data_IF_386898444742
#
_entry.id   IF_386898444742
#
_cell.length_a   1.000
_cell.length_b   1.000
_cell.length_c   1.000
_cell.angle_alpha   90.00
_cell.angle_beta   90.00
_cell.angle_gamma   90.00
#
_symmetry.space_group_name_H-M   'P 1'
#
loop_
_entity.id
_entity.type
_entity.pdbx_description
1 polymer ?
#
# COMPACT_ATOMS: atom_id res chain seq x y z
N UNK A 1 25.58 -41.75 -10.17
CA UNK A 1 25.64 -40.42 -10.54
C UNK A 1 25.16 -39.93 -11.32
N UNK A 2 24.69 -40.52 -12.19
CA UNK A 2 23.69 -40.20 -13.58
C UNK A 2 22.35 -39.58 -13.02
N UNK A 3 21.70 -40.43 -12.27
CA UNK A 3 20.87 -39.57 -11.29
C UNK A 3 20.59 -38.22 -10.63
N UNK A 4 21.77 -37.98 -10.26
CA UNK A 4 22.55 -36.55 -9.55
C UNK A 4 22.25 -35.89 -10.75
N UNK A 5 23.10 -35.76 -12.31
CA UNK A 5 23.21 -35.09 -12.95
C UNK A 5 21.82 -34.41 -14.00
N UNK A 6 20.49 -35.22 -14.01
CA UNK A 6 19.81 -34.92 -14.55
C UNK A 6 18.81 -34.18 -13.40
N UNK A 7 18.90 -34.35 -11.97
CA UNK A 7 18.19 -33.89 -11.14
C UNK A 7 18.95 -32.25 -11.12
N UNK A 8 20.23 -31.62 -11.23
CA UNK A 8 20.72 -30.71 -11.23
C UNK A 8 20.31 -30.04 -12.78
N UNK A 9 20.15 -30.84 -13.91
CA UNK A 9 19.60 -29.86 -14.66
C UNK A 9 18.12 -29.93 -14.93
N UNK A 10 17.30 -30.66 -14.23
CA UNK A 10 15.86 -29.90 -14.50
C UNK A 10 15.50 -28.91 -13.46
N UNK A 11 16.77 -29.40 -12.09
CA UNK A 11 16.71 -27.40 -10.90
C UNK A 11 16.97 -26.43 -11.79
N UNK A 12 18.39 -26.38 -13.02
CA UNK A 12 18.74 -25.53 -13.72
C UNK A 12 17.40 -24.59 -14.88
N UNK A 13 16.81 -26.06 -15.19
CA UNK A 13 15.38 -25.36 -16.08
C UNK A 13 14.86 -24.67 -15.07
N UNK A 14 14.07 -24.96 -14.21
CA UNK A 14 13.01 -24.21 -13.07
C UNK A 14 13.22 -23.08 -13.22
N UNK A 15 14.72 -23.08 -12.41
CA UNK A 15 15.18 -21.71 -11.63
C UNK A 15 15.27 -20.83 -13.35
N UNK A 16 15.57 -21.46 -14.27
CA UNK A 16 15.73 -20.20 -15.60
C UNK A 16 14.22 -20.13 -15.82
N UNK A 17 13.62 -20.73 -15.62
CA UNK A 17 11.83 -20.09 -15.63
C UNK A 17 11.29 -19.58 -14.93
N UNK A 18 11.73 -19.53 -13.62
CA UNK A 18 11.38 -18.47 -12.57
C UNK A 18 11.64 -17.48 -12.66
N UNK A 19 13.25 -17.31 -13.26
CA UNK A 19 13.83 -15.95 -13.67
C UNK A 19 12.87 -15.41 -14.59
N UNK A 20 12.58 -15.98 -15.48
CA UNK A 20 11.84 -15.22 -16.89
C UNK A 20 10.67 -14.67 -16.18
N UNK A 21 10.33 -15.46 -15.32
CA UNK A 21 8.58 -14.76 -14.87
C UNK A 21 9.04 -13.73 -14.04
N UNK A 22 9.95 -13.61 -13.23
CA UNK A 22 10.23 -12.48 -12.63
C UNK A 22 10.79 -11.43 -12.71
N UNK A 23 11.79 -11.58 -14.50
CA UNK A 23 11.69 -10.31 -14.99
C UNK A 23 10.31 -9.84 -15.61
N UNK A 24 9.47 -10.86 -16.05
CA UNK A 24 8.48 -10.06 -16.76
C UNK A 24 7.53 -9.24 -15.74
N UNK A 25 7.41 -10.15 -14.68
CA UNK A 25 6.71 -9.24 -13.11
C UNK A 25 7.11 -7.96 -13.02
N UNK A 26 8.92 -8.07 -12.90
CA UNK A 26 9.21 -6.57 -12.66
C UNK A 26 8.53 -5.61 -14.03
N UNK A 27 9.11 -5.94 -15.14
CA UNK A 27 8.56 -5.17 -16.44
C UNK A 27 7.36 -4.47 -16.23
N UNK A 28 6.22 -5.40 -15.98
CA UNK A 28 4.87 -5.36 -15.83
C UNK A 28 4.63 -3.98 -14.52
N UNK A 29 5.76 -4.52 -13.45
CA UNK A 29 5.28 -3.50 -12.19
C UNK A 29 5.58 -2.21 -12.94
N UNK A 30 7.07 -1.94 -12.83
CA UNK A 30 8.05 -0.66 -13.59
C UNK A 30 6.85 0.40 -14.40
N UNK A 31 6.22 -0.82 -16.10
CA UNK A 31 4.91 0.12 -16.66
C UNK A 31 4.11 0.62 -15.67
N UNK A 32 3.16 -0.28 -15.16
CA UNK A 32 2.11 -0.08 -14.12
C UNK A 32 2.51 1.39 -13.26
N UNK A 33 3.93 1.30 -12.81
CA UNK A 33 4.42 2.63 -11.33
C UNK A 33 4.31 3.92 -11.98
N UNK A 34 4.74 3.87 -13.17
CA UNK A 34 4.80 5.47 -13.88
C UNK A 34 3.13 5.69 -14.27
N UNK A 35 2.36 4.80 -14.94
CA UNK A 35 0.58 5.48 -14.55
C UNK A 35 0.45 5.76 -13.04
N UNK A 36 0.68 5.07 -12.25
CA UNK A 36 -0.23 4.87 -10.92
C UNK A 36 0.79 6.16 -10.34
N UNK A 37 2.14 6.28 -10.54
CA UNK A 37 2.30 7.71 -10.35
C UNK A 37 1.68 9.40 -10.64
N UNK A 38 1.54 9.52 -11.92
CA UNK A 38 1.18 10.23 -12.96
C UNK A 38 -0.47 10.48 -12.11
N UNK A 39 -1.24 9.58 -11.58
CA UNK A 39 -2.36 9.49 -11.22
C UNK A 39 -2.62 10.14 -9.72
N UNK A 40 -1.45 9.62 -8.69
CA UNK A 40 -1.48 10.53 -7.65
C UNK A 40 -0.41 12.27 -7.92
N UNK A 41 0.10 12.30 -8.72
CA UNK A 41 0.72 13.46 -8.71
C UNK A 41 -0.78 14.64 -9.60
N UNK A 42 -1.27 14.15 -10.63
CA UNK A 42 -2.44 14.85 -10.83
C UNK A 42 -3.48 15.12 -9.45
N UNK A 43 -3.95 14.30 -8.92
CA UNK A 43 -4.55 14.39 -7.79
C UNK A 43 -4.22 15.33 -6.34
N UNK A 44 -3.42 15.72 -6.33
CA UNK A 44 -2.39 16.59 -5.34
C UNK A 44 -2.80 17.67 -4.99
N UNK A 45 -2.77 18.23 -6.23
CA UNK A 45 -3.47 20.23 -6.29
C UNK A 45 -5.11 20.11 -5.77
N UNK A 46 -5.67 18.94 -6.05
CA UNK A 46 -7.22 19.33 -5.40
C UNK A 46 -7.32 19.16 -4.16
N UNK A 47 -6.49 18.20 -3.86
CA UNK A 47 -6.40 17.93 -2.16
C UNK A 47 -5.71 18.96 -1.27
N UNK A 48 -4.80 19.75 -1.99
CA UNK A 48 -4.26 21.01 -1.44
C UNK A 48 -5.76 22.20 -1.31
N UNK A 49 -5.88 21.97 -2.20
CA UNK A 49 -6.73 23.45 -2.56
C UNK A 49 -8.49 23.12 -1.70
N UNK A 50 -9.03 21.81 -1.37
CA UNK A 50 -10.01 21.24 -0.55
C UNK A 50 -9.43 22.11 0.91
N UNK A 51 -8.19 21.15 1.41
CA UNK A 51 -7.54 21.26 2.51
C UNK A 51 -7.82 23.25 2.93
N UNK A 52 -7.05 24.03 2.27
CA UNK A 52 -7.06 25.26 2.29
C UNK A 52 -8.17 26.29 2.17
N UNK A 53 -8.94 25.07 1.83
CA UNK A 53 -10.46 26.30 1.23
C UNK A 53 -11.26 25.97 2.88
N UNK A 54 -11.05 24.35 3.58
CA UNK A 54 -11.42 24.14 4.78
C UNK A 54 -10.86 25.15 5.99
N UNK A 55 -9.13 25.28 5.66
CA UNK A 55 -9.17 26.24 6.61
C UNK A 55 -9.66 27.98 6.46
N UNK A 56 -9.54 28.06 5.90
CA UNK A 56 -10.06 29.70 5.25
C UNK A 56 -11.48 29.67 6.02
N UNK A 57 -12.24 28.39 5.25
CA UNK A 57 -13.57 28.82 6.36
C UNK A 57 -13.27 28.91 7.53
N UNK A 58 -12.40 27.67 8.13
CA UNK A 58 -13.14 28.07 9.72
C UNK A 58 -12.33 28.87 10.10
N UNK A 59 -10.84 29.09 9.86
CA UNK A 59 -10.42 30.50 10.22
C UNK A 59 -10.91 32.55 9.96
N UNK A 60 -11.97 32.48 8.71
CA UNK A 60 -12.78 33.46 8.59
C UNK A 60 -14.03 33.59 9.27
N UNK A 61 -14.24 32.82 10.20
CA UNK A 61 -15.61 32.75 10.50
C UNK A 61 -15.41 32.60 12.60
N UNK A 62 -15.81 33.99 13.25
CA UNK A 62 -15.70 33.62 14.71
C UNK A 62 -16.80 32.80 15.47
N UNK A 63 -17.88 32.83 14.38
CA UNK A 63 -19.21 31.76 15.06
C UNK A 63 -18.54 30.48 14.63
N UNK A 64 -17.74 30.05 13.87
CA UNK A 64 -17.51 28.41 13.12
C UNK A 64 -17.67 27.05 14.38
N UNK A 65 -18.60 26.32 14.21
CA UNK A 65 -18.83 25.46 14.80
C UNK A 65 -19.07 23.87 13.92
N UNK A 66 -18.56 23.36 13.84
CA UNK A 66 -18.61 21.75 13.07
C UNK A 66 -18.25 20.69 13.86
N UNK A 67 -19.28 19.54 13.24
CA UNK A 67 -19.07 18.34 14.23
C UNK A 67 -17.96 17.45 13.69
N UNK A 68 -17.29 17.89 12.64
CA UNK A 68 -16.12 17.20 12.20
C UNK A 68 -14.46 18.32 12.49
N UNK A 69 -14.81 19.28 13.40
CA UNK A 69 -13.80 20.48 14.20
C UNK A 69 -13.74 19.86 15.48
N UNK A 70 -14.77 18.98 16.50
CA UNK A 70 -14.63 18.94 17.65
C UNK A 70 -14.71 17.74 18.26
N UNK A 71 -13.52 17.76 19.04
CA UNK A 71 -13.91 16.19 19.97
C UNK A 71 -15.07 15.72 20.67
N UNK A 72 -15.60 14.74 19.97
CA UNK A 72 -16.66 14.14 20.52
C UNK A 72 -16.79 13.55 21.39
N UNK A 73 -15.69 13.50 22.07
CA UNK A 73 -15.31 12.57 23.61
C UNK A 73 -15.39 10.97 22.99
N UNK A 74 -15.39 10.51 22.22
CA UNK A 74 -15.55 9.46 21.65
C UNK A 74 -13.91 8.58 21.29
N UNK A 75 -13.39 7.92 22.16
CA UNK A 75 -12.29 7.49 21.80
C UNK A 75 -11.82 6.29 20.74
N UNK A 76 -13.09 5.81 20.49
CA UNK A 76 -13.16 5.06 19.49
C UNK A 76 -12.62 5.06 17.72
N UNK A 77 -11.59 4.20 17.48
CA UNK A 77 -10.87 5.07 15.77
C UNK A 77 -11.60 4.26 14.75
N UNK A 78 -11.58 4.31 13.80
CA UNK A 78 -11.77 4.15 12.40
C UNK A 78 -10.75 3.92 11.53
N UNK A 79 -9.89 2.84 11.39
CA UNK A 79 -9.01 2.73 10.31
C UNK A 79 -9.43 2.47 9.17
N UNK A 80 -8.71 3.58 8.04
CA UNK A 80 -9.36 3.24 6.72
C UNK A 80 -7.54 2.58 6.34
N UNK A 81 -8.27 0.86 6.19
CA UNK A 81 -6.56 0.41 6.11
C UNK A 81 -6.30 0.42 4.48
N UNK A 82 -5.49 0.66 3.60
CA UNK A 82 -5.55 0.55 2.24
C UNK A 82 -4.39 -0.50 2.17
N UNK A 83 -4.31 -1.56 1.85
CA UNK A 83 -3.30 -2.73 1.60
C UNK A 83 -3.58 -3.17 0.03
N UNK A 84 -2.36 -3.84 -0.44
CA UNK A 84 -2.36 -4.22 -1.82
C UNK A 84 -3.80 -5.66 -2.24
N UNK A 85 -3.79 -5.98 -3.23
CA UNK A 85 -4.67 -7.29 -3.73
C UNK A 85 -4.12 -8.18 -3.38
N UNK A 86 -2.40 -8.21 -4.11
CA UNK A 86 -1.41 -9.64 -4.31
C UNK A 86 -0.01 -9.55 -3.54
N UNK A 87 -0.03 -10.65 -3.21
CA UNK A 87 1.60 -10.71 -2.90
C UNK A 87 2.40 -10.18 -3.35
N UNK A 88 3.85 -11.14 -3.59
CA UNK A 88 5.46 -10.64 -4.12
C UNK A 88 5.64 -9.09 -4.34
N UNK A 89 5.06 -8.49 -3.28
CA UNK A 89 5.63 -7.10 -3.41
C UNK A 89 6.46 -6.88 -2.19
N UNK A 90 7.02 -8.19 -1.48
CA UNK A 90 8.38 -7.57 -0.57
C UNK A 90 8.02 -7.62 0.94
N UNK A 91 8.18 -6.35 1.54
CA UNK A 91 7.51 -6.11 3.07
C UNK A 91 6.37 -5.64 2.62
N UNK A 92 5.62 -4.66 1.84
CA UNK A 92 4.85 -4.23 1.77
C UNK A 92 3.56 -4.30 2.52
N UNK A 93 2.83 -5.05 2.52
CA UNK A 93 1.66 -5.04 3.34
C UNK A 93 2.14 -5.38 4.77
N UNK A 94 3.13 -6.32 5.32
CA UNK A 94 3.69 -6.81 5.93
C UNK A 94 3.94 -5.48 7.26
N UNK A 95 4.90 -4.75 6.49
CA UNK A 95 5.11 -3.12 6.99
C UNK A 95 3.93 -2.35 7.81
N UNK A 96 2.78 -2.43 6.29
CA UNK A 96 1.36 -1.59 6.82
C UNK A 96 0.68 -2.39 7.67
N UNK A 97 0.70 -3.08 8.11
CA UNK A 97 0.03 -4.02 9.01
C UNK A 97 0.49 -3.71 9.95
N UNK A 98 1.83 -3.79 10.35
CA UNK A 98 2.64 -3.36 11.77
C UNK A 98 2.71 -2.38 12.02
N UNK A 99 2.55 -1.24 11.15
CA UNK A 99 2.06 0.20 11.55
C UNK A 99 1.15 0.54 11.90
N UNK A 100 0.02 -0.31 11.72
CA UNK A 100 -1.80 -0.49 12.10
C UNK A 100 -1.82 -0.83 13.60
N UNK A 101 -1.06 -1.69 13.70
CA UNK A 101 -0.75 -2.66 15.38
C UNK A 101 -0.40 -1.48 16.12
N UNK A 102 1.10 -0.85 15.95
CA UNK A 102 1.22 0.22 16.69
C UNK A 102 0.33 1.41 16.54
N UNK A 103 -0.12 2.00 16.14
CA UNK A 103 -0.81 3.04 15.87
C UNK A 103 -2.49 2.30 16.96
N UNK A 104 -3.07 1.19 16.69
CA UNK A 104 -3.76 0.98 17.49
C UNK A 104 -3.98 0.00 18.98
N UNK A 105 -2.70 0.37 19.47
CA UNK A 105 -2.28 -0.44 20.66
C UNK A 105 -3.36 0.42 21.92
N UNK A 106 -3.83 -0.98 22.78
CA UNK A 106 -4.55 -0.16 23.58
C UNK A 106 -6.30 0.59 23.15
N UNK A 107 -6.21 0.36 21.66
CA UNK A 107 -7.69 1.13 21.45
C UNK A 107 -8.66 0.54 20.85
N UNK A 108 -9.72 0.62 20.89
CA UNK A 108 -11.28 0.35 20.59
C UNK A 108 -11.53 0.65 19.14
N UNK A 109 -11.12 0.04 17.99
CA UNK A 109 -11.52 0.61 16.90
C UNK A 109 -12.15 -0.08 15.84
N UNK A 110 -12.81 0.23 14.83
CA UNK A 110 -12.98 -0.37 13.27
C UNK A 110 -11.88 -0.36 12.58
N UNK A 111 -12.74 -0.91 11.03
CA UNK A 111 -11.57 -1.10 10.23
C UNK A 111 -12.43 -0.70 9.23
N UNK A 112 -12.21 -0.03 7.92
CA UNK A 112 -12.67 0.14 6.45
C UNK A 112 -11.70 -0.15 5.96
N UNK A 113 -11.68 -2.00 5.32
CA UNK A 113 -10.45 -2.33 4.93
C UNK A 113 -10.64 -2.28 3.21
N UNK A 114 -9.68 -1.58 2.46
CA UNK A 114 -9.55 -1.40 0.86
C UNK A 114 -8.38 -2.07 0.52
N UNK A 115 -8.87 -3.17 -0.49
CA UNK A 115 -7.65 -4.68 -0.71
C UNK A 115 -7.84 -5.43 -0.67
N UNK A 116 -7.62 -7.16 -1.01
CA UNK A 116 -7.62 -7.87 -0.57
C UNK A 116 -7.01 -8.22 0.07
N UNK A 117 -6.02 -7.92 0.63
CA UNK A 117 -4.87 -8.61 1.63
C UNK A 117 -5.29 -7.57 3.06
N UNK A 118 -6.21 -6.46 3.08
CA UNK A 118 -6.14 -5.35 4.34
C UNK A 118 -8.13 -6.49 4.17
N UNK A 119 -8.27 -6.91 3.85
CA UNK A 119 -9.80 -7.69 3.98
C UNK A 119 -9.29 -9.14 4.67
N UNK A 120 -8.17 -10.31 4.02
CA UNK A 120 -7.71 -11.27 5.01
C UNK A 120 -7.34 -11.08 6.02
N UNK A 121 -6.60 -9.77 6.21
CA UNK A 121 -5.73 -9.64 7.52
C UNK A 121 -6.74 -9.13 8.43
N UNK A 122 -7.99 -8.40 8.10
CA UNK A 122 -8.98 -7.72 9.12
C UNK A 122 -9.55 -9.12 9.43
N UNK A 123 -10.22 -10.48 8.87
CA UNK A 123 -10.88 -11.26 9.11
C UNK A 123 -10.11 -12.44 9.86
N UNK A 124 -9.09 -12.07 9.42
CA UNK A 124 -7.52 -13.21 10.53
C UNK A 124 -7.99 -12.81 11.82
N UNK A 125 -7.42 -11.39 12.23
CA UNK A 125 -7.21 -11.06 13.10
C UNK A 125 -8.81 -10.91 14.40
N UNK A 126 -9.81 -11.01 13.60
CA UNK A 126 -10.98 -10.95 14.16
C UNK A 126 -11.78 -9.28 14.29
N UNK A 127 -10.87 -7.92 13.40
CA UNK A 127 -11.48 -7.15 13.46
C UNK A 127 -12.85 -6.26 13.33
N UNK A 128 -13.47 -5.65 13.57
CA UNK A 128 -14.87 -5.37 13.43
C UNK A 128 -14.30 -4.26 12.49
N UNK A 129 -15.11 -4.36 11.55
CA UNK A 129 -15.10 -4.19 10.10
C UNK A 129 -16.51 -3.06 9.62
N UNK A 130 -16.40 -1.53 9.07
CA UNK A 130 -17.37 -1.05 9.22
C UNK A 130 -17.96 -1.42 7.91
N UNK A 131 -17.20 -2.36 6.68
CA UNK A 131 -18.37 -2.76 5.04
C UNK A 131 -16.47 -3.52 5.08
N UNK A 132 -17.39 -4.39 3.65
CA UNK A 132 -15.82 -5.03 3.19
C UNK A 132 -15.87 -5.11 1.98
N UNK A 133 -16.63 -3.96 1.63
CA UNK A 133 -17.21 -4.00 -0.11
C UNK A 133 -16.32 -3.93 -0.70
N UNK A 134 -15.19 -2.97 -0.41
CA UNK A 134 -13.89 -2.42 -1.14
C UNK A 134 -12.66 -3.21 -0.87
N UNK A 135 -13.22 -4.34 -1.40
CA UNK A 135 -12.16 -5.69 -1.46
C UNK A 135 -11.40 -5.90 -2.16
N UNK A 136 -11.27 -4.82 -3.52
CA UNK A 136 -9.76 -4.58 -4.46
C UNK A 136 -9.59 -3.60 -4.93
N UNK A 137 -8.33 -3.04 -4.67
CA UNK A 137 -7.59 -1.85 -4.97
C UNK A 137 -7.64 -1.09 -5.91
N UNK A 138 -7.30 -2.04 -6.95
CA UNK A 138 -6.99 -2.01 -8.07
C UNK A 138 -8.42 -1.01 -9.16
N UNK A 139 -9.54 -1.97 -8.59
CA UNK A 139 -11.02 -1.35 -9.01
C UNK A 139 -11.50 -0.23 -8.38
N UNK A 140 -11.04 0.72 -7.08
CA UNK A 140 -11.71 1.23 -6.41
C UNK A 140 -11.39 3.01 -7.40
N UNK A 141 -12.99 3.71 -7.76
CA UNK A 141 -12.80 4.54 -8.45
C UNK A 141 -12.89 5.81 -7.68
N UNK A 142 -13.05 7.33 -8.13
CA UNK A 142 -13.55 8.19 -7.47
C UNK A 142 -14.73 8.37 -6.63
N UNK A 143 -15.67 7.69 -7.44
CA UNK A 143 -17.08 7.09 -6.95
C UNK A 143 -17.23 6.65 -6.01
N UNK A 144 -16.52 5.25 -5.71
CA UNK A 144 -16.30 4.19 -4.32
C UNK A 144 -15.84 4.88 -2.95
N UNK A 145 -14.71 6.14 -3.38
CA UNK A 145 -14.33 6.85 -2.35
C UNK A 145 -15.61 7.79 -1.60
N UNK A 146 -15.90 8.55 -2.95
CA UNK A 146 -16.98 9.06 -2.55
C UNK A 146 -18.18 8.27 -1.81
N UNK A 147 -18.64 7.42 -2.00
CA UNK A 147 -19.10 6.64 -0.81
C UNK A 147 -18.78 5.90 0.23
N UNK A 148 -17.37 5.69 0.39
CA UNK A 148 -16.85 5.55 1.76
C UNK A 148 -16.70 6.79 2.41
N UNK A 149 -16.30 7.91 1.75
CA UNK A 149 -16.16 8.92 2.44
C UNK A 149 -17.68 9.22 3.01
N UNK A 150 -18.60 9.42 2.89
CA UNK A 150 -20.32 9.45 3.00
C UNK A 150 -20.25 8.38 4.19
N UNK A 151 -20.23 7.60 4.15
CA UNK A 151 -20.03 5.86 4.81
C UNK A 151 -19.86 6.75 6.31
N UNK A 152 -18.72 6.86 5.92
CA UNK A 152 -17.49 7.53 7.28
C UNK A 152 -18.05 8.39 7.82
N UNK A 153 -18.37 9.73 7.13
CA UNK A 153 -18.80 10.79 7.89
C UNK A 153 -20.27 10.77 8.59
N UNK A 154 -21.62 9.57 7.98
CA UNK A 154 -22.01 9.07 8.65
C UNK A 154 -22.05 8.56 9.99
N UNK A 155 -21.61 7.53 9.56
CA UNK A 155 -21.27 6.74 11.36
C UNK A 155 -20.44 7.64 12.06
N UNK A 156 -19.50 8.82 11.93
CA UNK A 156 -18.81 9.69 12.34
C UNK A 156 -20.26 10.63 13.50
N UNK A 157 -20.80 10.88 12.56
CA UNK A 157 -22.02 11.81 13.05
C UNK A 157 -23.07 11.26 14.38
N UNK A 158 -22.98 10.04 13.62
CA UNK A 158 -23.61 8.92 14.82
C UNK A 158 -23.02 9.05 15.80
N UNK A 159 -22.02 8.87 15.78
CA UNK A 159 -20.99 8.69 17.15
C UNK A 159 -20.66 7.39 17.30
N UNK A 160 -20.72 6.45 16.20
CA UNK A 160 -20.20 5.17 16.49
C UNK A 160 -18.79 5.19 16.66
N UNK A 161 -17.65 6.11 16.33
CA UNK A 161 -16.10 6.54 16.62
C UNK A 161 -16.30 7.76 16.33
N UNK A 162 -15.25 8.67 17.14
CA UNK A 162 -15.16 9.68 16.88
C UNK A 162 -13.60 10.37 16.69
N UNK A 163 -12.93 9.19 16.03
CA UNK A 163 -11.38 9.35 15.11
C UNK A 163 -11.50 8.46 14.23
N UNK A 164 -11.44 9.36 12.63
CA UNK A 164 -10.65 8.60 11.45
C UNK A 164 -9.40 8.72 11.00
N UNK A 165 -9.03 7.95 11.07
CA UNK A 165 -7.29 7.71 10.50
C UNK A 165 -7.41 6.94 9.09
N UNK A 166 -6.16 7.40 8.35
CA UNK A 166 -5.65 7.15 7.07
C UNK A 166 -4.50 6.08 7.64
N UNK A 167 -4.43 4.65 7.56
CA UNK A 167 -3.64 3.47 7.31
C UNK A 167 -3.31 3.47 5.63
N UNK A 168 -2.12 3.92 5.15
CA UNK A 168 -1.92 3.57 4.08
C UNK A 168 0.22 3.85 4.04
N UNK A 169 0.34 3.40 2.65
CA UNK A 169 2.12 3.85 2.30
C UNK A 169 1.79 4.54 1.48
N UNK A 170 2.94 5.88 2.02
CA UNK A 170 3.04 7.05 1.59
C UNK A 170 4.30 6.36 0.12
N UNK A 171 4.41 7.03 -0.40
CA UNK A 171 4.98 7.19 -2.24
C UNK A 171 6.41 8.05 -1.60
N UNK A 172 7.39 7.69 -1.49
CA UNK A 172 8.13 8.83 -0.91
C UNK A 172 9.23 8.77 -2.13
N UNK A 173 10.15 7.29 -2.73
CA UNK A 173 10.53 6.94 -3.68
C UNK A 173 10.68 5.46 -4.14
N UNK A 174 11.41 5.33 -5.16
CA UNK A 174 11.20 3.75 -5.99
C UNK A 174 11.71 2.72 -4.72
N UNK A 175 12.60 2.96 -3.99
CA UNK A 175 13.36 2.84 -2.94
C UNK A 175 12.98 2.50 -1.52
N UNK A 176 11.87 3.97 -1.28
CA UNK A 176 11.69 3.71 0.02
C UNK A 176 9.74 4.31 -0.05
N UNK A 177 9.36 3.30 0.51
CA UNK A 177 8.21 3.07 0.44
C UNK A 177 7.52 3.48 2.54
N UNK A 178 6.92 4.15 2.83
CA UNK A 178 6.92 5.02 4.46
C UNK A 178 5.31 4.23 4.38
N UNK A 179 4.88 3.41 4.95
CA UNK A 179 3.74 3.18 5.65
C UNK A 179 3.57 4.26 6.91
N UNK A 180 2.25 4.66 7.00
CA UNK A 180 1.83 5.73 7.93
C UNK A 180 0.48 5.35 8.29
N UNK A 181 0.16 6.16 9.65
CA UNK A 181 -1.57 5.84 10.19
C UNK A 181 -1.33 7.92 10.42
N UNK A 182 -2.14 7.97 9.77
CA UNK A 182 -2.71 9.34 10.06
C UNK A 182 -4.02 9.91 10.36
N UNK A 183 -4.01 10.83 11.04
CA UNK A 183 -5.39 11.29 11.54
C UNK A 183 -6.23 12.44 10.25
N UNK A 184 -7.50 12.12 10.30
CA UNK A 184 -7.91 12.77 9.28
C UNK A 184 -9.01 13.27 10.18
N UNK A 185 -10.11 13.22 10.72
CA UNK A 185 -10.76 13.86 11.38
C UNK A 185 -10.71 13.14 12.99
N UNK A 186 -11.37 14.06 14.63
CA UNK A 186 -11.86 15.20 13.62
C UNK A 186 -10.47 16.26 13.58
N UNK A 187 -10.80 17.29 12.30
CA UNK A 187 -9.90 18.27 11.79
C UNK A 187 -9.79 19.78 12.97
N UNK A 188 -8.86 19.25 13.60
CA UNK A 188 -7.83 20.14 14.73
C UNK A 188 -7.22 20.99 14.37
N UNK A 189 -6.47 20.82 13.16
CA UNK A 189 -5.27 21.50 13.28
C UNK A 189 -5.77 23.13 12.66
N UNK A 190 -7.17 23.02 12.04
CA UNK A 190 -7.18 23.49 11.20
C UNK A 190 -7.22 25.45 11.97
N UNK A 191 -7.78 25.41 12.86
CA UNK A 191 -7.29 26.91 13.67
C UNK A 191 -5.57 26.83 14.66
N UNK A 192 -5.47 26.45 14.69
CA UNK A 192 -3.75 26.42 14.86
C UNK A 192 -2.83 26.69 14.12
N UNK A 193 -2.80 26.94 12.72
CA UNK A 193 -2.47 27.12 11.65
C UNK A 193 -2.08 29.24 11.73
N UNK A 194 -1.30 29.37 12.60
CA UNK A 194 -0.89 31.12 12.85
C UNK A 194 -0.22 31.71 11.17
N UNK A 195 -0.59 31.18 10.22
CA UNK A 195 -0.01 32.04 9.32
C UNK A 195 -1.04 33.31 9.16
N UNK A 196 -0.52 34.16 9.99
CA UNK A 196 -0.98 35.90 9.94
C UNK A 196 -0.14 36.40 8.60
N UNK A 197 -1.03 36.11 7.57
CA UNK A 197 -0.51 37.79 6.90
C UNK A 197 -1.25 37.72 5.47
N UNK A 198 -2.79 36.87 5.16
CA UNK A 198 -3.13 37.13 3.82
C UNK A 198 -4.21 37.89 4.60
N UNK A 199 -4.78 38.88 3.63
CA UNK A 199 -5.35 39.79 3.61
C UNK A 199 -6.82 39.00 3.78
N UNK A 200 -7.44 38.83 4.80
CA UNK A 200 -8.61 37.94 5.13
C UNK A 200 -9.82 38.26 4.30
N UNK A 201 -9.93 37.92 3.05
CA UNK A 201 -11.08 38.47 2.04
C UNK A 201 -12.14 37.75 3.09
N UNK A 202 -13.20 38.66 3.50
CA UNK A 202 -14.61 38.74 3.98
C UNK A 202 -15.11 37.89 3.04
N UNK A 203 -15.70 36.52 2.97
CA UNK A 203 -15.97 35.63 2.21
C UNK A 203 -17.60 35.18 2.74
N UNK A 204 -18.50 35.79 2.21
CA UNK A 204 -19.96 35.90 3.04
C UNK A 204 -20.50 33.82 2.23
N UNK A 205 -20.89 33.49 3.34
CA UNK A 205 -21.22 31.54 2.47
C UNK A 205 -22.62 31.31 2.90
N UNK A 206 -23.34 31.09 1.98
CA UNK A 206 -24.76 30.57 1.86
C UNK A 206 -25.19 29.31 2.20
N UNK A 207 -25.83 28.79 2.68
CA UNK A 207 -26.79 29.88 4.06
C UNK A 207 -25.76 29.92 5.35
N UNK A 208 -24.59 29.30 6.08
CA UNK A 208 -23.79 29.44 6.93
C UNK A 208 -22.32 28.72 6.29
N UNK A 209 -21.23 29.32 7.43
CA UNK A 209 -19.98 28.75 7.31
C UNK A 209 -20.04 27.12 7.68
N UNK A 210 -20.92 27.16 8.63
CA UNK A 210 -20.60 25.70 9.60
C UNK A 210 -21.41 24.49 8.21
N UNK A 211 -22.65 25.28 7.70
CA UNK A 211 -23.33 24.19 6.81
C UNK A 211 -21.87 24.02 6.01
N UNK A 212 -21.84 24.90 4.88
CA UNK A 212 -20.80 24.91 3.69
C UNK A 212 -19.61 23.85 4.55
N UNK A 213 -18.75 24.38 5.63
CA UNK A 213 -17.80 23.46 5.85
C UNK A 213 -18.37 21.63 6.10
N UNK A 214 -19.84 21.62 6.95
CA UNK A 214 -19.93 20.01 6.64
C UNK A 214 -20.26 19.31 5.21
N UNK A 215 -20.71 20.66 4.40
CA UNK A 215 -21.06 19.89 3.40
C UNK A 215 -19.61 19.66 2.23
N UNK A 216 -18.32 20.53 2.56
CA UNK A 216 -17.26 19.97 1.76
C UNK A 216 -16.06 18.94 2.39
N UNK A 217 -16.73 18.55 3.71
CA UNK A 217 -15.68 17.45 4.71
C UNK A 217 -16.08 15.99 3.57
N UNK A 218 -17.04 15.60 3.63
CA UNK A 218 -17.07 14.31 2.66
C UNK A 218 -15.99 13.96 1.59
N UNK A 219 -16.45 15.14 1.04
CA UNK A 219 -15.58 16.04 -0.58
C UNK A 219 -14.18 15.66 -0.03
N UNK A 220 -13.55 16.16 0.73
CA UNK A 220 -12.43 16.14 1.42
C UNK A 220 -11.84 14.77 1.66
N UNK A 221 -12.70 14.24 2.79
CA UNK A 221 -12.59 12.77 2.69
C UNK A 221 -12.13 12.07 1.51
N UNK A 222 -13.45 11.91 0.73
CA UNK A 222 -13.19 11.00 -0.67
C UNK A 222 -11.79 11.53 -1.31
N UNK A 223 -11.23 12.54 -1.91
CA UNK A 223 -10.28 13.16 -1.95
C UNK A 223 -9.23 12.97 -1.01
N UNK A 224 -8.79 12.47 -0.12
CA UNK A 224 -7.62 11.96 0.74
C UNK A 224 -7.84 10.17 0.86
N UNK A 225 -8.72 9.85 0.86
CA UNK A 225 -9.12 7.88 0.55
C UNK A 225 -8.36 8.21 -1.40
N UNK A 226 -8.77 8.64 -2.06
CA UNK A 226 -8.61 8.69 -3.31
C UNK A 226 -6.98 8.70 -3.22
N UNK A 227 -6.07 9.82 -3.11
CA UNK A 227 -4.77 10.11 -2.96
C UNK A 227 -4.26 9.45 -2.09
N UNK A 228 -4.48 8.74 -1.22
CA UNK A 228 -4.07 7.58 -0.43
C UNK A 228 -3.91 5.95 -0.90
N UNK A 229 -5.24 5.33 -1.64
CA UNK A 229 -5.15 4.75 -2.07
C UNK A 229 -4.09 4.61 -3.89
N UNK A 230 -3.71 5.98 -4.71
CA UNK A 230 -3.01 6.14 -5.65
C UNK A 230 -1.68 6.03 -5.44
N UNK A 231 -1.08 6.71 -4.46
CA UNK A 231 0.17 6.55 -3.61
C UNK A 231 0.40 5.10 -3.02
N UNK A 232 -0.47 4.72 -2.74
CA UNK A 232 -0.63 2.60 -1.96
C UNK A 232 -0.14 2.00 -3.08
N UNK A 233 -0.82 2.33 -4.57
CA UNK A 233 -0.62 1.12 -5.55
C UNK A 233 0.58 1.96 -5.92
N UNK A 234 0.90 3.13 -5.95
CA UNK A 234 2.59 3.69 -6.42
C UNK A 234 3.34 2.99 -5.62
N UNK A 235 3.05 2.92 -4.28
CA UNK A 235 3.93 2.18 -2.72
C UNK A 235 4.49 0.65 -2.87
N UNK A 236 3.28 -0.16 -3.75
CA UNK A 236 2.91 -1.39 -3.49
C UNK A 236 3.64 -1.69 -5.32
N UNK A 237 3.51 -1.26 -5.79
CA UNK A 237 4.21 -1.58 -7.79
C UNK A 237 5.91 -1.18 -7.68
N UNK A 238 6.24 -0.14 -6.85
CA UNK A 238 7.58 0.16 -6.33
C UNK A 238 8.36 -1.49 -5.48
N UNK A 239 7.41 -1.26 -4.44
CA UNK A 239 8.53 -2.15 -3.75
C UNK A 239 8.08 -4.18 -4.31
N UNK A 240 7.15 -4.13 -5.22
CA UNK A 240 7.30 -5.43 -6.05
C UNK A 240 8.60 -5.06 -7.23
N UNK A 241 8.42 -4.33 -7.95
CA UNK A 241 9.58 -4.14 -8.79
C UNK A 241 10.94 -4.35 -8.21
N UNK A 242 11.06 -4.17 -7.56
CA UNK A 242 12.63 -4.06 -6.26
C UNK A 242 12.30 -5.34 -5.77
N UNK A 243 11.54 -6.03 -5.67
CA UNK A 243 11.21 -7.94 -5.12
C UNK A 243 11.64 -8.53 -6.28
N UNK A 244 10.87 -8.21 -7.09
CA UNK A 244 11.32 -8.65 -8.62
C UNK A 244 12.30 -8.94 -9.48
N UNK A 245 12.67 -7.43 -8.95
CA UNK A 245 14.46 -7.28 -9.66
C UNK A 245 15.98 -7.89 -8.70
N UNK A 246 15.52 -8.34 -7.29
CA UNK A 246 15.78 -8.96 -6.31
C UNK A 246 15.98 -10.42 -6.45
N UNK A 247 14.85 -10.44 -6.94
CA UNK A 247 14.62 -12.52 -7.13
C UNK A 247 14.92 -12.79 -8.59
N UNK A 248 15.13 -11.73 -9.56
CA UNK A 248 15.62 -12.10 -10.94
C UNK A 248 17.35 -12.31 -10.39
N UNK A 249 17.86 -11.61 -9.79
CA UNK A 249 19.55 -11.53 -9.62
C UNK A 249 19.68 -12.85 -9.12
N UNK A 250 19.10 -13.03 -7.48
CA UNK A 250 19.41 -14.20 -6.99
C UNK A 250 19.10 -15.97 -7.62
N UNK A 251 18.21 -15.86 -8.87
CA UNK A 251 18.06 -16.72 -9.85
C UNK A 251 19.15 -16.55 -11.19
N UNK A 252 19.59 -15.56 -11.46
CA UNK A 252 21.09 -15.63 -11.97
C UNK A 252 22.21 -16.06 -11.50
N UNK A 253 22.38 -16.00 -10.05
CA UNK A 253 23.41 -16.32 -9.03
C UNK A 253 22.96 -17.87 -8.63
N UNK A 254 22.47 -18.06 -8.69
CA UNK A 254 22.19 -19.31 -8.73
C UNK A 254 21.87 -20.92 -9.57
N UNK A 255 21.85 -20.13 -11.11
CA UNK A 255 22.00 -20.76 -11.83
C UNK A 255 23.35 -21.08 -12.48
N UNK A 256 24.17 -19.92 -12.12
CA UNK A 256 25.83 -20.08 -11.90
C UNK A 256 26.26 -20.91 -11.19
N UNK A 257 25.90 -20.83 -9.98
CA UNK A 257 26.67 -22.08 -9.18
C UNK A 257 25.83 -23.40 -9.48
N UNK A 258 24.86 -23.79 -9.84
CA UNK A 258 24.24 -25.06 -10.37
C UNK A 258 25.12 -25.18 -11.77
N UNK A 259 25.52 -24.62 -12.30
CA UNK A 259 25.67 -24.66 -13.63
C UNK A 259 27.82 -25.46 -13.46
N UNK A 260 28.12 -24.87 -12.52
CA UNK A 260 29.12 -24.91 -12.09
C UNK A 260 29.35 -26.22 -10.96
N UNK A 261 28.47 -26.60 -10.48
CA UNK A 261 28.08 -27.98 -10.38
C UNK A 261 28.12 -29.47 -10.81
N UNK A 262 26.95 -28.92 -11.76
CA UNK A 262 26.95 -29.20 -13.12
C UNK A 262 27.54 -29.97 -13.82
N UNK A 263 28.96 -29.06 -14.20
CA UNK A 263 30.38 -29.30 -14.91
C UNK A 263 31.24 -30.35 -13.85
N UNK A 264 31.16 -29.95 -12.89
CA UNK A 264 31.77 -30.49 -11.77
C UNK A 264 31.95 -32.09 -11.85
N UNK A 265 30.16 -32.29 -11.60
CA UNK A 265 30.12 -33.25 -11.51
C UNK A 265 30.00 -34.50 -12.67
N UNK A 266 29.88 -34.13 -13.84
CA UNK A 266 29.89 -34.33 -15.33
C UNK A 266 31.42 -34.73 -15.55
N UNK A 267 32.54 -33.62 -15.36
CA UNK A 267 33.74 -34.19 -15.54
C UNK A 267 34.37 -34.99 -14.51
N UNK A 268 33.72 -35.50 -12.94
CA UNK A 268 33.78 -36.78 -12.13
C UNK A 268 33.49 -38.11 -12.80
N UNK A 269 31.60 -37.72 -13.13
CA UNK A 269 31.66 -38.86 -14.21
C UNK A 269 31.99 -39.67 -15.06
N UNK A 270 32.48 -38.88 -15.75
CA UNK A 270 33.37 -38.78 -17.48
C UNK A 270 34.64 -39.79 -16.69
N UNK A 271 35.41 -39.27 -15.72
CA UNK A 271 36.70 -39.85 -15.70
C UNK A 271 36.17 -40.73 -14.95
N UNK A 272 35.18 -41.28 -14.28
CA UNK A 272 34.86 -42.66 -13.39
C UNK A 272 34.44 -43.60 -14.32
N UNK A 273 33.71 -43.43 -15.84
CA UNK A 273 33.75 -44.12 -16.81
C UNK A 273 35.07 -44.71 -17.20
N UNK A 274 35.77 -43.49 -17.77
CA UNK A 274 37.34 -43.98 -18.11
C UNK A 274 37.93 -44.83 -17.22
N UNK A 275 37.49 -44.52 -16.51
CA UNK A 275 38.89 -45.60 -15.30
C UNK A 275 38.10 -47.12 -15.04
N UNK A 276 36.88 -47.02 -15.09
CA UNK A 276 36.12 -47.87 -14.75
C UNK A 276 36.31 -49.14 -16.55
N UNK A 277 36.24 -48.52 -17.42
CA UNK A 277 36.59 -49.12 -18.95
C UNK A 277 38.29 -49.57 -18.88
N UNK A 278 39.02 -48.59 -18.27
CA UNK A 278 40.58 -48.74 -18.38
C UNK A 278 40.82 -50.18 -17.71
N UNK A 279 40.45 -50.20 -16.08
CA UNK A 279 40.14 -50.77 -15.29
C UNK A 279 39.89 -52.46 -15.64
N UNK A 280 38.59 -52.26 -16.35
CA UNK A 280 38.16 -53.61 -17.19
C UNK A 280 38.80 -54.31 -17.97
N UNK A 281 39.87 -53.57 -19.04
CA UNK A 281 40.83 -53.78 -20.15
C UNK A 281 41.99 -54.66 -19.23
N UNK A 282 42.54 -53.40 -18.01
CA UNK A 282 43.56 -54.70 -17.51
C UNK A 282 43.33 -55.80 -16.93
N UNK A 283 42.01 -56.07 -16.39
CA UNK A 283 41.42 -57.15 -15.85
C UNK A 283 41.28 -58.73 -16.39
N UNK A 284 41.42 -58.47 -18.28
CA UNK A 284 41.71 -59.51 -19.06
C UNK A 284 42.83 -59.61 -19.72
#
# INVERSE_FOLDING_TARGET
MAANMKAVKLRIKSVQSTMQITKAMELVASSKLRKAKERAEVCRPYFETMHQTLVDIAQGNTDFSSVYARESGNEKRCYVLIAGDRGLAGGYNTNLFKCLEAASVNQDFLVLPIGKKAVEYSKRNGFACVTESFGEIADVSVADCFEMANLLCGEFKKGEFGHIDLCYTKFVSMLSQQPSAIPVLPLKDLTDEQDTKSIRNLILYEPDASEVFDAIVPEYLAGLIYGAVCESVASELAARRTAMEAATNNAEEMIEKLNLHYNRARQASITQEITEIVGGAEGV
#
